data_IF_206897826967
#
_entry.id   IF_206897826967
#
_cell.length_a   1.000
_cell.length_b   1.000
_cell.length_c   1.000
_cell.angle_alpha   90.00
_cell.angle_beta   90.00
_cell.angle_gamma   90.00
#
_symmetry.space_group_name_H-M   'P 1'
#
loop_
_entity.id
_entity.type
_entity.pdbx_description
1 polymer ?
#
# COMPACT_ATOMS: atom_id res chain seq x y z
N UNK A 1 2.17 -2.06 -5.63
CA UNK A 1 3.61 -2.12 -4.93
C UNK A 1 3.10 -0.66 -3.86
N UNK A 2 3.70 -0.48 -2.86
CA UNK A 2 3.63 0.99 -2.13
C UNK A 2 4.30 1.43 -2.37
N UNK A 3 3.71 2.64 -3.57
CA UNK A 3 4.59 3.81 -4.06
C UNK A 3 5.57 3.14 -5.11
N UNK A 4 5.67 4.13 -5.72
CA UNK A 4 6.40 4.17 -6.73
C UNK A 4 8.41 4.20 -6.76
N UNK A 5 8.81 3.70 -5.59
CA UNK A 5 9.78 3.73 -4.73
C UNK A 5 10.33 1.92 -4.66
N UNK A 6 9.36 1.22 -4.70
CA UNK A 6 9.82 -0.02 -4.57
C UNK A 6 9.67 -0.89 -5.80
N UNK A 7 9.11 -0.36 -6.95
CA UNK A 7 9.10 -0.90 -7.79
C UNK A 7 8.77 0.01 -9.38
N UNK A 8 9.00 0.38 -10.04
CA UNK A 8 9.03 0.95 -11.19
C UNK A 8 7.73 0.54 -11.61
N UNK A 9 6.67 1.94 -12.57
CA UNK A 9 5.59 1.42 -13.00
C UNK A 9 5.69 0.30 -14.17
N UNK A 10 4.90 -0.46 -14.30
CA UNK A 10 4.37 -1.58 -15.34
C UNK A 10 5.12 -1.07 -16.60
N UNK A 11 5.70 -1.83 -17.17
CA UNK A 11 5.82 -1.70 -18.63
C UNK A 11 4.93 -2.34 -19.30
N UNK A 12 4.62 -2.09 -20.45
CA UNK A 12 3.96 -2.56 -21.36
C UNK A 12 4.67 -3.88 -21.90
N UNK A 13 4.35 -5.29 -21.68
CA UNK A 13 5.58 -6.11 -22.57
C UNK A 13 4.78 -6.25 -24.00
N UNK A 14 4.98 -5.28 -24.93
CA UNK A 14 5.43 -5.11 -26.30
C UNK A 14 6.42 -6.22 -26.39
N UNK A 15 6.20 -7.55 -27.95
CA UNK A 15 6.49 -8.39 -28.76
C UNK A 15 7.60 -7.15 -29.76
N UNK A 16 8.64 -7.50 -29.37
CA UNK A 16 10.11 -7.07 -30.07
C UNK A 16 10.94 -7.47 -30.08
N UNK A 17 12.17 -7.17 -30.96
CA UNK A 17 13.73 -8.18 -31.39
C UNK A 17 14.60 -8.22 -30.16
N UNK A 18 14.11 -7.61 -29.04
CA UNK A 18 14.92 -7.25 -28.18
C UNK A 18 14.35 -8.89 -26.85
N UNK A 19 13.61 -9.15 -26.77
CA UNK A 19 12.80 -10.32 -25.80
C UNK A 19 12.47 -11.28 -26.32
N UNK A 20 13.41 -12.27 -26.51
CA UNK A 20 13.39 -13.39 -27.57
C UNK A 20 12.43 -15.14 -26.47
N UNK A 21 12.45 -14.47 -25.45
CA UNK A 21 11.33 -15.43 -24.91
C UNK A 21 9.07 -15.56 -25.09
N UNK A 22 9.13 -16.41 -25.47
CA UNK A 22 8.35 -16.20 -26.60
C UNK A 22 6.70 -16.59 -25.85
N UNK A 23 5.69 -15.15 -25.82
CA UNK A 23 4.48 -15.51 -25.47
C UNK A 23 3.32 -15.23 -26.69
N UNK A 24 2.78 -15.50 -27.54
CA UNK A 24 2.01 -15.66 -28.86
C UNK A 24 0.96 -14.39 -28.75
N UNK A 25 0.99 -13.61 -29.36
CA UNK A 25 -0.03 -12.17 -29.11
C UNK A 25 -1.30 -12.88 -29.83
N UNK A 26 -1.19 -13.92 -30.20
CA UNK A 26 -2.67 -14.49 -30.27
C UNK A 26 -3.59 -15.51 -28.49
N UNK A 27 -2.27 -15.90 -28.08
CA UNK A 27 -2.67 -16.33 -26.57
C UNK A 27 -2.79 -14.76 -25.56
N UNK A 28 -2.11 -14.05 -25.58
CA UNK A 28 -2.26 -13.13 -24.62
C UNK A 28 -2.20 -11.63 -25.00
N UNK A 29 -3.21 -11.06 -25.75
CA UNK A 29 -3.28 -10.28 -26.34
C UNK A 29 -2.69 -8.56 -25.76
N UNK A 30 -2.12 -7.52 -26.64
CA UNK A 30 -1.65 -6.18 -26.22
C UNK A 30 -2.40 -5.95 -24.43
N UNK A 31 -1.62 -5.48 -24.19
CA UNK A 31 -2.05 -4.89 -22.31
C UNK A 31 -2.40 -5.62 -21.81
N UNK A 32 -2.58 -7.34 -22.15
CA UNK A 32 -2.57 -8.35 -21.07
C UNK A 32 -1.51 -8.78 -20.20
N UNK A 33 -0.26 -8.40 -20.51
CA UNK A 33 1.35 -8.57 -19.86
C UNK A 33 1.52 -7.69 -19.52
N UNK A 34 1.80 -7.11 -18.45
CA UNK A 34 2.81 -6.10 -17.63
C UNK A 34 3.94 -6.32 -16.87
N UNK A 35 5.19 -5.69 -17.38
CA UNK A 35 6.50 -6.06 -16.90
C UNK A 35 7.17 -5.23 -15.75
N UNK A 36 7.76 -5.20 -14.49
CA UNK A 36 7.51 -4.53 -13.48
C UNK A 36 9.34 -4.84 -13.29
N UNK A 37 10.18 -3.58 -12.78
CA UNK A 37 11.21 -3.23 -12.47
C UNK A 37 10.95 -3.26 -10.84
N UNK A 38 11.83 -4.43 -9.95
CA UNK A 38 11.94 -3.52 -8.64
C UNK A 38 13.26 -3.17 -8.20
N UNK A 39 13.51 -1.82 -7.19
CA UNK A 39 14.57 -1.55 -6.71
C UNK A 39 15.19 -2.74 -6.03
N UNK A 40 16.49 -3.16 -6.55
CA UNK A 40 17.31 -3.94 -6.23
C UNK A 40 18.50 -3.87 -5.14
N UNK A 41 18.40 -2.17 -4.55
CA UNK A 41 18.84 -1.93 -3.19
C UNK A 41 17.51 -1.74 -2.37
N UNK A 42 16.86 -2.44 -2.49
CA UNK A 42 15.38 -2.14 -1.33
C UNK A 42 15.32 -3.34 -0.48
N UNK A 43 15.55 -2.98 1.08
CA UNK A 43 15.29 -4.16 2.33
C UNK A 43 14.52 -4.01 2.93
N UNK A 44 13.50 -5.15 3.70
CA UNK A 44 12.60 -5.10 4.65
C UNK A 44 13.48 -4.65 6.40
N UNK A 45 12.92 -3.97 6.52
CA UNK A 45 13.50 -3.43 7.78
C UNK A 45 14.08 -4.43 9.58
N UNK A 46 13.72 -5.62 8.74
CA UNK A 46 14.76 -7.11 9.42
C UNK A 46 16.44 -7.09 8.95
N UNK A 47 16.95 -6.32 7.80
CA UNK A 47 17.15 -6.37 6.78
C UNK A 47 17.45 -7.38 5.54
N UNK A 48 16.55 -8.20 5.50
CA UNK A 48 16.47 -9.31 4.97
C UNK A 48 15.89 -8.42 2.96
N UNK A 49 16.71 -8.62 2.00
CA UNK A 49 16.26 -7.72 0.63
C UNK A 49 15.15 -8.37 0.16
N UNK A 50 14.30 -7.31 -0.30
CA UNK A 50 13.27 -7.46 -0.87
C UNK A 50 13.22 -7.94 -2.80
N UNK A 51 12.74 -8.91 -3.11
CA UNK A 51 12.77 -9.57 -4.57
C UNK A 51 11.89 -9.70 -4.63
N UNK A 52 11.65 -10.28 -6.12
CA UNK A 52 10.35 -10.92 -6.35
C UNK A 52 9.61 -11.87 -6.03
N UNK A 53 10.34 -12.19 -5.22
CA UNK A 53 9.85 -13.54 -4.80
C UNK A 53 8.49 -13.36 -3.94
N UNK A 54 8.97 -11.97 -2.62
CA UNK A 54 8.43 -11.55 -1.97
C UNK A 54 6.91 -10.86 -2.57
N UNK A 55 6.81 -10.42 -4.16
CA UNK A 55 6.13 -9.77 -5.04
C UNK A 55 5.08 -10.91 -5.09
N UNK A 56 5.80 -11.87 -5.70
CA UNK A 56 5.05 -13.30 -6.62
C UNK A 56 4.11 -13.87 -5.70
N UNK A 57 4.89 -14.08 -4.41
CA UNK A 57 4.57 -14.73 -3.72
C UNK A 57 2.95 -13.73 -2.49
N UNK A 58 3.23 -12.81 -2.83
CA UNK A 58 2.19 -11.85 -1.84
C UNK A 58 0.70 -11.69 -2.84
N UNK A 59 0.96 -11.70 -4.30
CA UNK A 59 -0.11 -11.72 -5.38
C UNK A 59 -0.37 -12.96 -5.19
N UNK A 60 -0.17 -13.90 -5.17
CA UNK A 60 -0.58 -15.66 -5.65
C UNK A 60 -1.84 -15.96 -4.18
N UNK A 61 -1.06 -14.69 -3.23
CA UNK A 61 -2.37 -15.47 -2.07
C UNK A 61 -3.28 -14.28 -2.27
N UNK A 62 -3.96 -13.71 -3.49
CA UNK A 62 -4.57 -12.73 -3.44
C UNK A 62 -5.32 -12.53 -4.95
N UNK A 63 -5.19 -14.12 -5.39
CA UNK A 63 -6.17 -14.35 -6.72
C UNK A 63 -6.30 -15.44 -6.47
N UNK A 64 -7.24 -16.06 -7.98
CA UNK A 64 -8.23 -17.47 -7.87
C UNK A 64 -9.02 -17.73 -6.71
N UNK A 65 -8.70 -18.98 -5.93
CA UNK A 65 -10.04 -19.24 -4.62
C UNK A 65 -9.38 -18.30 -3.69
N UNK A 66 -8.58 -17.61 -3.55
CA UNK A 66 -8.23 -16.54 -2.45
C UNK A 66 -8.64 -15.38 -2.12
N UNK A 67 -9.27 -14.84 -3.53
CA UNK A 67 -10.09 -13.91 -4.13
C UNK A 67 -10.62 -12.78 -2.93
N UNK A 68 -11.68 -13.88 -2.72
CA UNK A 68 -12.66 -13.62 -1.57
C UNK A 68 -12.09 -13.20 -0.15
N UNK A 69 -10.76 -13.67 -0.04
CA UNK A 69 -10.19 -13.38 1.33
C UNK A 69 -9.37 -12.27 1.51
N UNK A 70 -8.91 -11.81 0.61
CA UNK A 70 -8.27 -10.54 0.88
C UNK A 70 -9.08 -9.51 -0.27
N UNK A 71 -10.89 -8.77 0.28
CA UNK A 71 -10.93 -8.03 -0.71
C UNK A 71 -10.65 -6.82 -1.03
N UNK A 72 -10.09 -5.77 -0.62
CA UNK A 72 -9.50 -4.60 -0.46
C UNK A 72 -9.07 -4.31 -1.07
N UNK A 73 -8.05 -5.10 -2.23
CA UNK A 73 -7.26 -5.13 -3.68
C UNK A 73 -8.11 -5.98 -4.60
N UNK A 74 -8.98 -6.61 -4.45
CA UNK A 74 -9.66 -6.90 -5.67
C UNK A 74 -9.85 -6.27 -7.06
N UNK A 75 -10.09 -4.88 -6.65
CA UNK A 75 -10.42 -4.62 -8.06
C UNK A 75 -8.33 -4.11 -9.05
N UNK A 76 -8.01 -4.97 -8.49
CA UNK A 76 -6.45 -5.14 -9.25
C UNK A 76 -6.22 -6.40 -9.42
N UNK A 77 -6.19 -7.58 -7.98
CA UNK A 77 -6.01 -8.71 -7.93
C UNK A 77 -6.94 -9.90 -9.17
N UNK A 78 -8.43 -9.27 -9.28
CA UNK A 78 -9.37 -10.07 -10.12
C UNK A 78 -9.03 -10.79 -11.17
N UNK A 79 -8.33 -9.35 -11.70
CA UNK A 79 -7.82 -9.90 -13.67
C UNK A 79 -6.77 -10.33 -13.19
N UNK A 80 -5.82 -10.84 -12.22
CA UNK A 80 -4.33 -11.23 -12.34
C UNK A 80 -4.68 -12.34 -12.62
N UNK A 81 -4.35 -13.45 -13.83
CA UNK A 81 -4.10 -14.70 -14.30
C UNK A 81 -3.14 -15.35 -13.06
N UNK A 82 -2.16 -14.65 -12.91
CA UNK A 82 -0.78 -15.49 -12.68
C UNK A 82 0.29 -14.46 -12.71
N UNK A 83 1.66 -14.75 -11.78
CA UNK A 83 2.78 -13.96 -11.71
C UNK A 83 3.88 -14.87 -12.22
N UNK A 84 4.89 -14.19 -13.27
CA UNK A 84 6.05 -14.57 -13.36
C UNK A 84 7.63 -14.19 -12.53
N UNK A 85 8.15 -14.45 -11.85
CA UNK A 85 9.58 -14.25 -11.38
C UNK A 85 10.29 -14.83 -12.86
N UNK A 86 10.55 -13.34 -12.94
CA UNK A 86 11.71 -12.95 -14.51
C UNK A 86 13.12 -13.41 -13.55
N UNK A 87 13.66 -12.34 -12.64
CA UNK A 87 14.70 -12.75 -12.11
C UNK A 87 14.94 -12.13 -10.66
N UNK A 88 15.27 -12.38 -10.09
CA UNK A 88 15.31 -11.24 -8.46
C UNK A 88 14.83 -10.30 -8.27
N UNK A 89 14.74 -9.02 -9.46
CA UNK A 89 14.70 -7.85 -9.05
C UNK A 89 13.43 -7.19 -10.26
N UNK A 90 13.12 -8.71 -10.91
CA UNK A 90 11.84 -8.06 -11.98
C UNK A 90 11.02 -9.34 -12.37
N UNK A 91 9.72 -8.93 -12.09
CA UNK A 91 8.44 -9.62 -12.15
C UNK A 91 7.50 -9.28 -13.27
N UNK A 92 6.92 -10.46 -14.12
CA UNK A 92 5.92 -10.12 -14.75
C UNK A 92 4.43 -10.30 -14.55
N UNK A 93 3.81 -9.83 -14.68
CA UNK A 93 2.05 -9.91 -14.54
C UNK A 93 1.19 -10.03 -15.58
N UNK A 94 0.26 -11.20 -15.36
CA UNK A 94 -0.37 -11.68 -16.81
C UNK A 94 -1.87 -11.65 -16.16
N UNK A 95 -2.75 -11.15 -17.18
CA UNK A 95 -3.93 -10.64 -17.00
C UNK A 95 -4.84 -11.39 -17.84
N UNK A 96 -5.94 -12.44 -16.52
CA UNK A 96 -7.35 -13.21 -17.80
C UNK A 96 -8.50 -12.34 -17.20
N UNK A 97 -9.50 -12.41 -17.80
CA UNK A 97 -10.78 -12.07 -17.03
C UNK A 97 -11.07 -13.49 -16.25
N UNK A 98 -11.39 -12.96 -14.72
CA UNK A 98 -11.54 -14.15 -13.83
C UNK A 98 -12.55 -15.02 -14.21
N UNK A 99 -13.86 -14.73 -14.70
CA UNK A 99 -14.83 -15.89 -15.32
C UNK A 99 -14.53 -16.56 -16.25
N UNK A 100 -14.29 -15.78 -17.44
CA UNK A 100 -13.85 -17.17 -18.77
C UNK A 100 -12.10 -17.26 -18.70
N UNK A 101 -11.18 -17.34 -17.59
CA UNK A 101 -10.03 -16.81 -17.34
C UNK A 101 -9.32 -16.99 -19.32
N UNK A 102 -10.00 -16.10 -19.92
CA UNK A 102 -9.83 -15.46 -21.42
C UNK A 102 -8.49 -14.24 -20.83
N UNK A 103 -7.71 -14.43 -21.62
CA UNK A 103 -5.88 -13.07 -21.28
C UNK A 103 -7.18 -11.84 -21.95
N UNK A 104 -6.94 -11.02 -20.83
CA UNK A 104 -7.53 -9.66 -21.53
C UNK A 104 -6.82 -8.53 -21.23
N UNK A 105 -6.69 -7.66 -21.84
CA UNK A 105 -6.15 -6.10 -21.72
C UNK A 105 -6.68 -5.39 -20.22
N UNK A 106 -5.54 -5.13 -19.31
CA UNK A 106 -5.96 -4.37 -18.46
C UNK A 106 -5.50 -2.85 -18.61
N UNK A 107 -6.34 -1.96 -18.97
CA UNK A 107 -5.22 -0.52 -18.75
C UNK A 107 -4.77 -0.14 -18.02
N UNK A 108 -4.61 -0.29 -16.40
CA UNK A 108 -4.15 -0.04 -15.65
C UNK A 108 -3.36 -0.89 -14.62
N UNK A 109 -2.88 -1.60 -15.60
CA UNK A 109 -1.98 -2.44 -15.13
C UNK A 109 0.03 -2.11 -15.54
N UNK A 110 -0.33 -1.30 -15.74
CA UNK A 110 1.14 -0.13 -15.59
C UNK A 110 0.85 0.62 -14.14
N UNK A 111 0.07 -0.01 -13.22
CA UNK A 111 0.36 0.75 -11.95
C UNK A 111 -0.72 0.72 -11.18
N UNK A 112 -0.61 -1.23 -10.99
CA UNK A 112 -1.02 -1.57 -10.43
C UNK A 112 -1.09 -1.29 -8.51
N UNK A 113 -1.72 -1.30 -7.41
CA UNK A 113 -1.62 -0.56 -6.29
C UNK A 113 -2.08 -1.97 -5.33
N UNK A 114 -0.54 -2.44 -4.74
CA UNK A 114 -0.61 -3.58 -3.97
C UNK A 114 0.38 -3.46 -2.71
N UNK A 115 0.42 -3.24 -1.87
CA UNK A 115 1.50 -3.62 -0.26
C UNK A 115 1.89 -4.97 -0.66
N UNK A 116 2.89 -5.15 -1.02
CA UNK A 116 3.98 -6.78 -0.53
C UNK A 116 4.25 -6.76 0.90
N UNK A 117 4.04 -8.50 0.95
CA UNK A 117 4.10 -8.92 1.95
C UNK A 117 5.78 -9.40 2.22
N UNK A 118 5.93 -9.45 3.31
CA UNK A 118 7.73 -9.95 3.56
C UNK A 118 7.48 -11.88 3.50
N UNK A 119 7.64 -12.53 2.49
CA UNK A 119 7.56 -14.06 2.27
C UNK A 119 8.13 -14.62 3.38
N UNK A 120 9.79 -14.43 3.60
CA UNK A 120 10.15 -14.80 4.79
C UNK A 120 10.01 -14.63 6.02
N UNK A 121 8.99 -13.99 6.34
CA UNK A 121 8.23 -13.48 7.85
C UNK A 121 6.46 -15.00 8.28
N UNK A 122 5.99 -14.46 6.50
CA UNK A 122 4.49 -14.87 6.75
C UNK A 122 4.13 -16.29 5.65
N UNK A 123 5.36 -16.69 5.20
CA UNK A 123 4.80 -17.85 3.98
C UNK A 123 4.21 -19.17 4.58
N UNK A 124 4.78 -19.39 6.37
CA UNK A 124 4.49 -20.58 6.99
C UNK A 124 3.10 -20.58 7.51
N UNK A 125 2.43 -19.36 7.54
CA UNK A 125 1.14 -19.18 8.45
C UNK A 125 -0.32 -19.69 7.79
N UNK A 126 -0.71 -19.51 8.35
CA UNK A 126 -2.42 -20.06 7.09
C UNK A 126 -2.62 -19.02 6.80
N UNK A 127 -3.36 -18.78 5.62
CA UNK A 127 -3.82 -17.91 4.45
C UNK A 127 -4.75 -17.09 5.60
N UNK A 128 -5.96 -17.86 6.02
CA UNK A 128 -6.94 -17.24 6.67
C UNK A 128 -6.59 -16.15 7.94
N UNK A 129 -5.17 -16.74 8.11
CA UNK A 129 -4.95 -16.21 9.78
C UNK A 129 -4.30 -14.57 9.32
N UNK A 130 -3.45 -14.80 8.43
CA UNK A 130 -3.20 -13.32 7.49
C UNK A 130 -4.33 -12.30 7.57
N UNK A 131 -5.52 -12.56 7.19
CA UNK A 131 -6.53 -12.10 6.79
C UNK A 131 -7.15 -11.37 8.14
N UNK A 132 -7.53 -12.26 9.35
CA UNK A 132 -8.29 -11.81 10.50
C UNK A 132 -7.21 -11.76 12.11
N UNK A 133 -6.28 -11.77 11.83
CA UNK A 133 -5.33 -11.74 13.23
C UNK A 133 -4.25 -11.06 13.22
N UNK A 134 -4.15 -9.74 12.24
CA UNK A 134 -2.89 -8.79 12.05
C UNK A 134 -2.84 -7.74 13.15
N UNK A 135 -3.29 -7.47 14.19
CA UNK A 135 -2.97 -6.92 15.38
C UNK A 135 -2.23 -8.05 16.16
N UNK A 136 -1.03 -7.98 16.15
CA UNK A 136 0.14 -7.82 17.02
C UNK A 136 1.51 -8.36 16.50
N UNK A 137 1.62 -8.39 15.15
CA UNK A 137 3.21 -9.47 14.47
C UNK A 137 3.45 -8.76 13.24
N UNK A 138 4.47 -8.46 13.76
CA UNK A 138 5.95 -7.81 12.61
C UNK A 138 5.27 -6.76 11.59
N UNK A 139 5.21 -5.83 11.95
CA UNK A 139 5.33 -4.68 11.24
C UNK A 139 6.17 -4.37 10.24
N UNK A 140 6.88 -5.41 9.66
CA UNK A 140 8.10 -5.86 8.59
C UNK A 140 7.70 -5.42 7.58
N UNK A 141 8.65 -3.54 7.05
CA UNK A 141 8.11 -3.24 5.75
C UNK A 141 9.46 -2.17 5.42
N UNK A 142 8.99 -2.09 4.10
CA UNK A 142 10.13 -1.86 3.15
C UNK A 142 10.49 -0.14 3.57
N UNK A 143 9.39 0.64 4.34
CA UNK A 143 9.44 2.38 4.16
C UNK A 143 10.31 2.67 5.45
N UNK A 144 10.51 3.77 5.49
CA UNK A 144 11.27 4.87 5.77
C UNK A 144 11.23 4.52 7.45
N UNK A 145 10.03 4.30 8.23
CA UNK A 145 9.47 3.83 9.25
C UNK A 145 9.26 2.95 9.50
N UNK A 146 9.62 2.41 11.40
CA UNK A 146 9.60 0.92 11.79
C UNK A 146 8.64 1.13 12.95
N UNK A 147 8.06 0.03 13.59
CA UNK A 147 7.12 0.17 14.42
C UNK A 147 8.48 -0.21 16.02
N UNK A 148 7.98 -0.18 17.24
CA UNK A 148 9.22 -0.15 18.24
C UNK A 148 8.63 -1.35 18.74
N UNK A 149 9.20 -2.10 19.64
CA UNK A 149 8.84 -3.18 20.33
C UNK A 149 7.65 -2.92 21.55
N UNK A 150 7.35 -1.77 21.54
CA UNK A 150 6.18 -1.40 22.69
C UNK A 150 4.58 -0.96 21.92
N UNK A 151 5.29 -0.38 20.34
CA UNK A 151 3.56 -0.41 19.68
C UNK A 151 2.66 -0.71 20.25
N UNK A 152 2.48 -2.57 20.04
CA UNK A 152 1.36 -2.96 20.78
C UNK A 152 0.50 -2.07 22.34
N UNK A 153 1.24 -2.27 23.23
CA UNK A 153 0.94 -1.31 24.41
C UNK A 153 0.49 0.28 23.96
N UNK A 154 1.40 0.62 23.17
CA UNK A 154 0.97 2.42 23.00
C UNK A 154 -0.02 2.47 22.25
N UNK A 155 -0.48 1.54 21.39
CA UNK A 155 -1.66 1.30 20.45
C UNK A 155 -3.01 1.36 21.72
N UNK A 156 -2.87 0.07 22.06
CA UNK A 156 -3.68 -0.35 22.89
C UNK A 156 -3.99 0.44 24.39
N UNK A 157 -3.07 1.44 24.40
CA UNK A 157 -3.59 2.13 26.10
C UNK A 157 -3.19 3.60 25.57
N UNK A 158 -2.30 3.88 25.20
CA UNK A 158 -2.09 5.54 25.17
C UNK A 158 -2.20 6.36 23.90
N UNK A 159 -3.30 5.62 22.94
CA UNK A 159 -4.17 6.09 21.62
C UNK A 159 -2.94 6.76 20.85
N UNK A 160 -1.81 6.28 20.70
CA UNK A 160 -0.69 6.44 20.08
C UNK A 160 0.44 5.67 19.77
N UNK A 161 0.82 5.86 18.55
CA UNK A 161 1.86 4.75 18.31
C UNK A 161 3.41 5.31 18.05
N UNK A 162 4.60 5.11 18.53
CA UNK A 162 5.76 5.58 17.79
C UNK A 162 6.41 5.18 16.72
N UNK A 163 7.22 5.47 15.61
CA UNK A 163 7.89 4.93 14.68
C UNK A 163 9.16 5.74 14.96
N UNK A 164 10.20 5.05 14.46
CA UNK A 164 11.22 5.10 14.56
C UNK A 164 11.72 4.68 13.20
N UNK A 165 12.69 5.95 12.56
CA UNK A 165 13.94 5.49 11.65
C UNK A 165 14.18 3.55 11.14
N UNK A 166 13.69 3.58 10.10
CA UNK A 166 13.70 2.20 9.10
C UNK A 166 15.49 2.43 8.88
N UNK A 167 16.58 1.94 10.12
CA UNK A 167 18.13 1.71 9.40
C UNK A 167 18.01 1.34 7.98
N UNK A 168 17.53 0.21 7.70
CA UNK A 168 17.68 -0.26 6.38
C UNK A 168 17.33 0.53 5.09
N UNK A 169 16.38 1.71 5.10
CA UNK A 169 15.82 2.73 4.39
C UNK A 169 17.36 3.41 4.22
N UNK A 170 18.09 4.06 4.54
CA UNK A 170 19.44 4.44 4.56
C UNK A 170 20.30 4.18 5.25
N UNK A 171 21.27 3.58 4.99
CA UNK A 171 22.38 2.99 5.51
C UNK A 171 23.67 2.81 4.76
N UNK A 172 24.87 2.48 5.35
CA UNK A 172 26.08 1.96 4.82
C UNK A 172 26.40 0.94 5.25
N UNK A 173 27.09 0.32 4.73
CA UNK A 173 27.77 -1.39 4.48
C UNK A 173 29.36 -1.15 4.98
N UNK A 174 29.88 -2.33 5.34
CA UNK A 174 31.35 -2.05 6.39
C UNK A 174 32.29 -1.47 4.91
N UNK A 175 32.13 -1.22 3.58
CA UNK A 175 32.40 -0.65 2.99
C UNK A 175 32.38 0.62 3.01
N UNK A 176 31.81 1.04 3.26
CA UNK A 176 31.18 2.76 2.66
C UNK A 176 30.10 3.00 1.99
N UNK A 177 30.34 1.83 1.07
CA UNK A 177 29.23 2.00 0.33
C UNK A 177 27.87 2.29 0.78
N UNK A 178 26.45 3.18 0.17
CA UNK A 178 25.32 3.78 0.66
C UNK A 178 24.61 2.85 0.15
N UNK A 179 23.17 2.49 1.13
CA UNK A 179 22.27 1.27 0.18
C UNK A 179 20.87 1.45 0.96
N UNK A 180 20.18 1.50 0.12
CA UNK A 180 18.80 1.60 0.85
C UNK A 180 17.60 2.21 0.24
N UNK A 181 16.50 1.98 -0.30
CA UNK A 181 15.62 3.02 -0.98
C UNK A 181 15.79 4.21 -0.81
N UNK A 182 16.28 4.83 0.12
CA UNK A 182 16.28 6.49 0.62
C UNK A 182 17.42 7.08 -0.52
N UNK A 183 18.31 5.47 -0.63
CA UNK A 183 19.80 6.25 -1.18
C UNK A 183 19.40 6.35 -2.57
N UNK A 184 18.90 5.56 -3.15
CA UNK A 184 18.46 4.91 -4.66
C UNK A 184 17.83 6.01 -4.93
N UNK A 185 16.56 6.43 -3.96
CA UNK A 185 15.46 7.18 -4.50
C UNK A 185 16.10 9.08 -3.63
N UNK A 186 17.26 8.43 -3.74
CA UNK A 186 18.09 10.37 -3.07
C UNK A 186 16.70 11.02 -2.01
N UNK A 187 16.32 10.15 -0.84
CA UNK A 187 15.59 10.59 0.17
C UNK A 187 16.61 10.66 1.31
N UNK A 188 16.59 11.42 1.97
CA UNK A 188 17.23 11.37 3.38
C UNK A 188 16.15 11.67 4.49
N UNK A 189 15.97 10.34 5.43
CA UNK A 189 15.24 10.90 6.55
C UNK A 189 15.72 11.80 7.33
N UNK A 190 14.98 12.93 7.74
CA UNK A 190 15.43 14.11 8.55
C UNK A 190 14.79 14.02 10.06
N UNK A 191 13.87 13.34 10.12
CA UNK A 191 13.14 12.91 11.33
C UNK A 191 13.36 11.65 11.59
N UNK A 192 13.85 11.32 13.00
CA UNK A 192 14.16 10.15 13.85
C UNK A 192 12.90 9.67 14.57
N UNK A 193 12.16 10.15 14.38
CA UNK A 193 10.45 9.63 15.21
C UNK A 193 9.31 10.54 14.88
N UNK A 194 8.58 9.30 14.29
CA UNK A 194 7.30 9.97 14.31
C UNK A 194 6.40 9.58 15.44
N UNK A 195 5.38 10.30 16.16
CA UNK A 195 4.44 9.86 16.87
C UNK A 195 3.21 10.11 16.14
N UNK A 196 2.38 9.29 15.96
CA UNK A 196 1.39 8.72 15.59
C UNK A 196 0.09 8.99 16.79
N UNK A 197 -0.52 10.24 16.66
CA UNK A 197 -1.41 9.94 17.76
C UNK A 197 -2.88 9.75 17.62
N UNK A 198 -3.72 9.18 18.03
CA UNK A 198 -5.03 9.02 17.70
C UNK A 198 -6.16 9.60 18.00
N UNK A 199 -7.14 10.43 17.95
CA UNK A 199 -8.15 11.48 18.02
C UNK A 199 -9.27 11.26 18.02
N UNK A 200 -10.56 10.45 18.52
CA UNK A 200 -11.61 10.32 18.63
C UNK A 200 -12.89 11.44 17.83
N UNK A 201 -11.96 12.51 18.22
CA UNK A 201 -12.85 13.96 18.72
C UNK A 201 -11.84 15.15 17.92
N UNK A 202 -12.26 15.77 16.91
CA UNK A 202 -11.80 17.02 16.34
C UNK A 202 -11.49 17.85 17.59
N UNK A 203 -12.14 18.12 18.36
CA UNK A 203 -11.79 19.08 19.15
C UNK A 203 -10.89 18.97 20.49
N UNK A 204 -10.31 17.65 20.25
CA UNK A 204 -9.00 17.38 21.02
C UNK A 204 -8.03 17.50 20.00
N UNK A 205 -8.29 16.89 18.80
CA UNK A 205 -7.04 17.15 17.84
C UNK A 205 -6.80 18.90 17.95
N UNK A 206 -7.19 19.93 17.77
CA UNK A 206 -7.38 20.88 17.25
C UNK A 206 -6.79 21.73 18.32
N UNK A 207 -7.61 21.28 19.59
CA UNK A 207 -6.82 21.76 21.01
C UNK A 207 -4.94 21.43 20.92
N UNK A 208 -4.80 20.04 21.09
CA UNK A 208 -3.41 19.82 21.04
C UNK A 208 -2.62 20.12 19.48
N UNK A 209 -3.06 20.72 18.67
CA UNK A 209 -2.46 21.45 17.55
C UNK A 209 -2.03 22.60 17.81
N UNK A 210 -3.20 23.31 18.80
CA UNK A 210 -3.15 24.76 19.46
C UNK A 210 -2.06 24.85 20.30
N UNK A 211 -2.12 23.70 21.18
CA UNK A 211 -1.18 23.69 22.78
C UNK A 211 0.41 23.61 22.15
N UNK A 212 1.07 22.87 20.64
CA UNK A 212 2.15 22.19 19.96
C UNK A 212 2.20 20.97 20.46
N UNK A 213 0.90 20.31 21.09
CA UNK A 213 1.31 19.16 20.92
C UNK A 213 1.22 17.90 19.91
N UNK A 214 0.70 18.44 19.55
CA UNK A 214 1.10 18.26 17.39
C UNK A 214 1.52 19.06 16.45
N UNK A 215 2.25 18.30 16.05
CA UNK A 215 2.78 19.18 15.06
C UNK A 215 2.04 19.28 13.41
N UNK A 216 1.49 18.03 12.68
CA UNK A 216 0.60 18.13 11.99
C UNK A 216 -1.06 17.44 12.20
N UNK A 217 -2.11 18.01 11.61
CA UNK A 217 -3.12 17.02 11.65
C UNK A 217 -4.21 17.52 10.77
N UNK A 218 -5.33 16.83 10.36
CA UNK A 218 -6.08 17.01 8.98
C UNK A 218 -7.32 17.31 10.28
N UNK A 219 -8.01 18.94 10.11
CA UNK A 219 -9.01 19.50 10.43
C UNK A 219 -10.28 19.40 9.55
N UNK A 220 -11.61 19.58 10.04
CA UNK A 220 -12.54 19.60 9.26
C UNK A 220 -12.78 20.80 8.76
N UNK A 221 -13.68 21.24 8.03
CA UNK A 221 -13.67 22.67 7.13
C UNK A 221 -14.61 24.00 8.08
N UNK A 222 -15.10 23.17 8.83
CA UNK A 222 -15.30 24.07 9.67
C UNK A 222 -14.44 24.79 10.94
N UNK A 223 -13.40 24.39 11.64
CA UNK A 223 -12.29 24.35 12.32
C UNK A 223 -11.27 25.04 11.69
N UNK A 224 -11.51 24.38 10.25
CA UNK A 224 -10.36 25.46 9.27
C UNK A 224 -10.81 27.09 8.95
N UNK A 225 -12.21 27.27 8.75
CA UNK A 225 -12.87 28.39 8.56
C UNK A 225 -12.87 29.20 9.58
N UNK A 226 -13.41 28.85 11.18
CA UNK A 226 -13.03 29.17 12.25
C UNK A 226 -11.99 29.83 12.84
N UNK A 227 -10.13 29.23 12.39
CA UNK A 227 -9.44 29.15 12.28
C UNK A 227 -8.47 30.12 11.38
N UNK A 228 -9.10 30.20 10.60
CA UNK A 228 -8.63 30.88 9.84
C UNK A 228 -9.14 33.03 9.69
N UNK A 229 -10.77 33.21 10.56
CA UNK A 229 -10.85 34.27 10.71
C UNK A 229 -10.33 34.17 12.49
N UNK A 230 -9.93 33.82 13.35
CA UNK A 230 -8.96 34.01 14.81
C UNK A 230 -7.90 34.70 15.09
N UNK A 231 -7.60 35.81 14.98
CA UNK A 231 -6.72 36.82 15.58
C UNK A 231 -6.21 36.42 16.36
N UNK A 232 -6.37 35.44 17.22
CA UNK A 232 -5.73 34.75 18.51
C UNK A 232 -5.10 33.15 17.84
N UNK A 233 -4.76 32.97 16.85
CA UNK A 233 -3.94 31.82 16.17
C UNK A 233 -3.15 31.65 16.44
N UNK A 234 -2.33 30.42 17.26
CA UNK A 234 -1.10 30.99 17.29
C UNK A 234 0.34 31.10 15.70
N UNK A 235 0.89 31.70 15.73
CA UNK A 235 1.42 32.51 14.34
C UNK A 235 2.10 31.13 13.40
N UNK A 236 2.84 30.29 14.33
CA UNK A 236 3.28 28.93 13.91
C UNK A 236 2.06 28.04 13.21
N UNK A 237 1.44 28.34 13.37
CA UNK A 237 -0.01 27.01 13.21
C UNK A 237 0.15 27.65 11.46
N UNK A 238 0.40 26.35 10.35
CA UNK A 238 0.47 26.95 9.19
C UNK A 238 -1.26 26.35 8.55
N UNK A 239 -2.00 27.50 8.22
CA UNK A 239 -2.88 26.39 7.53
C UNK A 239 -3.02 26.78 6.08
N UNK A 240 -3.52 25.15 5.58
CA UNK A 240 -3.03 24.96 4.43
C UNK A 240 -3.94 23.82 3.85
N UNK A 241 -4.90 24.38 2.64
CA UNK A 241 -6.02 23.44 1.90
C UNK A 241 -4.93 23.27 0.37
N UNK A 242 -5.80 21.56 0.39
CA UNK A 242 -4.82 20.68 -0.69
C UNK A 242 -6.05 20.52 -1.38
N UNK A 243 -6.42 20.64 -2.59
CA UNK A 243 -7.32 19.74 -3.31
C UNK A 243 -7.06 17.81 -3.37
N UNK A 244 -7.43 17.63 -1.96
CA UNK A 244 -6.78 16.09 -1.66
C UNK A 244 -7.59 15.06 -2.23
N UNK A 245 -8.07 14.61 -3.34
CA UNK A 245 -9.14 13.38 -3.73
C UNK A 245 -8.50 12.27 -2.53
N UNK A 246 -9.66 12.58 -1.54
CA UNK A 246 -9.41 11.61 -0.20
C UNK A 246 -9.56 9.82 -0.65
N UNK A 247 -10.22 9.36 -1.87
CA UNK A 247 -10.98 8.69 -2.81
C UNK A 247 -11.69 8.41 -1.72
N UNK A 248 -12.93 9.12 -1.36
CA UNK A 248 -13.91 9.14 -0.57
C UNK A 248 -15.25 9.78 -1.25
N UNK A 249 -16.38 9.14 -1.51
CA UNK A 249 -17.78 9.94 -2.01
C UNK A 249 -18.12 9.56 -0.71
N UNK A 250 -19.09 10.92 -0.53
CA UNK A 250 -20.31 10.77 -0.19
C UNK A 250 -21.42 10.20 -1.47
N UNK A 251 -22.20 8.79 -0.62
CA UNK A 251 -23.31 8.66 -2.18
C UNK A 251 -24.47 8.50 -1.64
N UNK A 252 -25.40 8.70 -2.12
CA UNK A 252 -26.83 7.96 -2.14
C UNK A 252 -27.14 6.94 -2.89
N UNK A 253 -27.36 5.57 -2.00
CA UNK A 253 -27.56 4.74 -2.88
C UNK A 253 -28.83 4.68 -2.64
N UNK A 254 -29.89 4.31 -3.94
CA UNK A 254 -31.21 4.25 -4.03
C UNK A 254 -31.56 3.07 -3.79
N UNK A 255 -32.37 2.01 -2.95
CA UNK A 255 -33.01 0.57 -3.31
C UNK A 255 -33.47 0.63 -4.54
N UNK A 256 -33.29 -0.29 -5.51
CA UNK A 256 -33.83 -0.36 -6.61
C UNK A 256 -35.03 -1.70 -6.61
N UNK A 257 -34.88 -2.46 -5.33
CA UNK A 257 -35.73 -3.77 -4.80
C UNK A 257 -36.51 -3.34 -3.94
N UNK A 258 -37.91 -2.42 -4.26
CA UNK A 258 -38.93 -1.70 -3.33
C UNK A 258 -39.51 -2.73 -2.22
N UNK A 259 -39.75 -3.90 -3.08
CA UNK A 259 -40.27 -5.16 -2.04
C UNK A 259 -38.95 -6.13 -1.55
N UNK A 260 -37.82 -5.58 -1.65
CA UNK A 260 -36.93 -6.01 -0.72
C UNK A 260 -35.72 -5.18 0.42
N UNK A 261 -36.58 -4.83 1.29
CA UNK A 261 -36.13 -3.73 2.16
C UNK A 261 -35.20 -4.48 3.41
N UNK A 262 -33.66 -4.66 2.73
CA UNK A 262 -33.09 -5.24 3.68
C UNK A 262 -32.18 -6.90 2.67
N UNK A 263 -32.84 -6.84 1.71
CA UNK A 263 -31.76 -8.46 1.03
C UNK A 263 -30.57 -7.76 0.41
N UNK A 264 -29.90 -8.27 0.67
CA UNK A 264 -28.26 -8.58 -0.13
C UNK A 264 -28.30 -8.17 -1.74
N UNK A 265 -27.94 -7.19 -2.29
CA UNK A 265 -27.71 -6.81 -3.80
C UNK A 265 -27.20 -8.41 -4.32
N UNK A 266 -28.36 -8.51 -5.56
CA UNK A 266 -28.28 -10.05 -5.86
C UNK A 266 -26.77 -9.76 -6.91
N UNK A 267 -26.25 -9.11 -7.18
CA UNK A 267 -24.72 -9.00 -7.55
C UNK A 267 -23.46 -8.52 -6.28
N UNK A 268 -24.04 -8.58 -5.47
CA UNK A 268 -22.77 -8.71 -4.13
C UNK A 268 -22.33 -9.51 -4.51
N UNK A 269 -21.10 -9.73 -4.81
CA UNK A 269 -19.92 -10.85 -5.02
C UNK A 269 -19.39 -11.75 -3.52
N UNK A 270 -19.89 -10.95 -2.50
CA UNK A 270 -19.48 -11.70 -0.82
C UNK A 270 -20.90 -12.55 -0.61
N UNK A 271 -20.44 -13.76 0.00
CA UNK A 271 -21.05 -14.75 -0.09
C UNK A 271 -21.69 -14.08 1.91
#
# INVERSE_FOLDING_TARGET
>A
MDGQMAASLGTEFVKGPEFPVAYNVTDWPMGSIWEYNLTDDAYWNDGVQFTADDVEWTLELQIGSNLMTYWVHQQYTRWIDHVEKVNDFKVRIFFSDYDTKKPTPVAFGNSIFMPIFPKHVFEKMPWSYLAQDGIGYHAIGTGPFQFTAKAREEIAYNASVTLIRNRWYNWTDDDGVAHGLGVTHRRDLQVDKLIVKFFSEESTLALSIRTGDTDMGEILPGTYMSWKADPSLPKNIILQTTLSPTSYSKEVVLNAYPESPGTLNALRLDP
#
